data_IF_025946842390
#
_entry.id   IF_025946842390
#
_cell.length_a   1.000
_cell.length_b   1.000
_cell.length_c   1.000
_cell.angle_alpha   90.00
_cell.angle_beta   90.00
_cell.angle_gamma   90.00
#
_symmetry.space_group_name_H-M   'P 1'
#
loop_
_entity.id
_entity.type
_entity.pdbx_description
1 polymer ?
#
# COMPACT_ATOMS: atom_id res chain seq x y z
N UNK A 1 63.67 -0.98 -32.04
CA UNK A 1 62.25 -0.68 -32.12
C UNK A 1 61.32 -1.11 -33.31
N UNK A 2 60.98 -2.18 -33.96
CA UNK A 2 60.71 -2.55 -35.37
C UNK A 2 59.33 -1.29 -35.15
N UNK A 3 59.35 -1.28 -36.94
CA UNK A 3 58.09 -0.61 -37.47
C UNK A 3 56.83 -1.38 -37.22
N UNK A 4 56.71 -2.27 -36.46
CA UNK A 4 55.85 -2.90 -36.46
C UNK A 4 55.28 -2.64 -34.89
N UNK A 5 56.66 -2.53 -33.89
CA UNK A 5 56.29 -2.15 -32.64
C UNK A 5 55.48 -0.87 -32.50
N UNK A 6 56.32 0.23 -33.55
CA UNK A 6 55.48 1.74 -33.52
C UNK A 6 54.15 1.49 -34.00
N UNK A 7 53.54 0.77 -34.86
CA UNK A 7 52.48 0.87 -36.04
C UNK A 7 51.37 -0.06 -34.06
N UNK A 8 51.89 -1.04 -33.85
CA UNK A 8 51.12 -1.38 -32.55
C UNK A 8 50.50 -0.68 -31.79
N UNK A 9 51.69 0.10 -31.50
CA UNK A 9 51.83 1.34 -30.25
C UNK A 9 50.62 2.13 -30.60
N UNK A 10 50.74 2.88 -32.10
CA UNK A 10 49.86 3.68 -32.23
C UNK A 10 48.23 3.26 -32.06
N UNK A 11 48.13 1.97 -32.66
CA UNK A 11 47.03 1.76 -32.81
C UNK A 11 46.38 1.14 -31.57
N UNK A 12 46.62 0.78 -30.48
CA UNK A 12 46.67 0.42 -28.91
C UNK A 12 46.26 1.91 -28.67
N UNK A 13 46.97 3.07 -28.64
CA UNK A 13 46.45 4.27 -28.09
C UNK A 13 45.12 5.26 -28.87
N UNK A 14 45.07 4.70 -29.90
CA UNK A 14 44.14 5.12 -30.93
C UNK A 14 42.52 4.37 -30.33
N UNK A 15 42.23 2.98 -30.51
CA UNK A 15 41.44 2.34 -29.98
C UNK A 15 41.54 2.06 -28.39
N UNK A 16 42.26 2.14 -27.52
CA UNK A 16 42.29 2.02 -26.13
C UNK A 16 41.33 3.08 -25.94
N UNK A 17 41.38 4.29 -25.77
CA UNK A 17 40.29 5.36 -25.47
C UNK A 17 38.99 5.11 -25.89
N UNK A 18 38.82 4.62 -27.43
CA UNK A 18 37.73 4.14 -27.66
C UNK A 18 36.94 3.57 -26.91
N UNK A 19 37.35 2.36 -26.71
CA UNK A 19 36.59 1.45 -26.33
C UNK A 19 36.15 1.45 -24.68
N UNK A 20 37.25 2.42 -24.00
CA UNK A 20 36.89 2.74 -22.83
C UNK A 20 35.82 3.79 -22.59
N UNK A 21 36.05 4.41 -23.59
CA UNK A 21 34.70 5.81 -23.74
C UNK A 21 32.95 4.66 -23.82
N UNK A 22 33.51 3.77 -24.75
CA UNK A 22 32.14 2.83 -25.09
C UNK A 22 31.73 2.08 -24.09
N UNK A 23 32.58 1.88 -23.12
CA UNK A 23 32.47 1.17 -22.33
C UNK A 23 31.94 1.67 -20.79
N UNK A 24 32.48 2.94 -20.67
CA UNK A 24 31.97 4.20 -19.95
C UNK A 24 30.33 4.47 -20.34
N UNK A 25 30.29 4.60 -21.80
CA UNK A 25 28.62 5.01 -21.66
C UNK A 25 27.89 3.72 -21.66
N UNK A 26 28.32 2.63 -21.67
CA UNK A 26 27.53 1.36 -21.67
C UNK A 26 27.03 1.27 -20.63
N UNK A 27 28.21 1.66 -19.30
CA UNK A 27 28.05 1.51 -17.99
C UNK A 27 26.91 2.52 -17.64
N UNK A 28 26.88 3.99 -17.61
CA UNK A 28 25.61 4.86 -17.49
C UNK A 28 24.71 4.54 -18.10
N UNK A 29 24.89 4.07 -19.23
CA UNK A 29 23.26 3.56 -19.83
C UNK A 29 22.43 2.48 -18.85
N UNK A 30 23.32 1.64 -18.56
CA UNK A 30 22.80 0.35 -17.59
C UNK A 30 22.39 1.15 -16.09
N UNK A 31 23.44 1.99 -15.86
CA UNK A 31 23.22 2.60 -14.44
C UNK A 31 22.01 3.31 -14.23
N UNK A 32 21.34 4.17 -15.62
CA UNK A 32 20.63 5.35 -15.72
C UNK A 32 18.72 3.74 -15.81
N UNK A 33 18.88 3.11 -17.06
CA UNK A 33 18.38 1.80 -16.95
C UNK A 33 17.88 1.38 -15.50
N UNK A 34 18.79 0.74 -14.56
CA UNK A 34 18.62 0.21 -12.98
C UNK A 34 18.49 1.14 -12.16
N UNK A 35 18.05 2.76 -12.52
CA UNK A 35 17.57 3.27 -11.39
C UNK A 35 16.27 3.55 -11.84
N UNK A 36 15.83 4.22 -13.33
CA UNK A 36 14.40 4.20 -13.72
C UNK A 36 13.60 3.23 -13.19
N UNK A 37 14.07 1.83 -13.52
CA UNK A 37 13.72 0.34 -12.54
C UNK A 37 13.36 0.35 -11.58
N UNK A 38 14.02 0.97 -10.41
CA UNK A 38 13.90 0.98 -9.39
C UNK A 38 12.52 2.40 -8.98
N UNK A 39 12.50 3.51 -9.51
CA UNK A 39 11.45 4.19 -9.53
C UNK A 39 10.16 3.77 -10.10
N UNK A 40 10.65 2.63 -11.39
CA UNK A 40 9.37 2.43 -11.79
C UNK A 40 8.57 1.12 -10.23
N UNK A 41 9.72 0.65 -9.78
CA UNK A 41 9.10 -0.47 -9.08
C UNK A 41 8.00 0.18 -7.82
N UNK A 42 8.87 1.29 -7.30
CA UNK A 42 8.32 2.52 -6.40
C UNK A 42 6.98 2.78 -6.60
N UNK A 43 6.84 3.07 -7.94
CA UNK A 43 5.33 3.76 -8.48
C UNK A 43 4.27 2.81 -8.64
N UNK A 44 4.62 1.29 -8.79
CA UNK A 44 4.28 0.22 -9.33
C UNK A 44 3.20 -0.22 -7.79
N UNK A 45 4.03 -0.08 -6.48
CA UNK A 45 4.06 -0.31 -5.37
C UNK A 45 2.51 0.75 -4.63
N UNK A 46 2.90 1.91 -5.22
CA UNK A 46 2.01 2.85 -4.76
C UNK A 46 0.58 2.88 -5.88
N UNK A 47 0.99 2.53 -7.19
CA UNK A 47 -0.25 1.77 -7.73
C UNK A 47 -0.91 1.12 -7.86
N UNK A 48 -0.68 -0.70 -6.57
CA UNK A 48 -1.23 -1.40 -6.27
C UNK A 48 -2.04 -1.11 -5.39
N UNK A 49 -1.68 -0.15 -4.06
CA UNK A 49 -2.47 0.64 -3.17
C UNK A 49 -3.62 1.31 -4.16
N UNK A 50 -3.34 1.83 -4.49
CA UNK A 50 -4.49 3.22 -4.87
C UNK A 50 -5.43 2.38 -5.60
N UNK A 51 -5.27 1.65 -6.24
CA UNK A 51 -6.03 0.23 -7.36
C UNK A 51 -6.37 -0.83 -6.50
N UNK A 52 -5.86 -0.79 -5.32
CA UNK A 52 -6.79 -1.56 -4.11
C UNK A 52 -7.80 -1.19 -3.89
N UNK A 53 -7.77 0.45 -2.99
CA UNK A 53 -8.66 1.15 -2.66
C UNK A 53 -10.10 1.64 -3.41
N UNK A 54 -9.49 2.02 -4.68
CA UNK A 54 -9.87 2.08 -6.00
C UNK A 54 -11.17 1.15 -6.46
N UNK A 55 -10.91 -0.39 -5.84
CA UNK A 55 -11.23 -1.45 -6.10
C UNK A 55 -12.04 -1.99 -5.22
N UNK A 56 -11.58 -1.84 -4.33
CA UNK A 56 -12.25 -2.36 -3.03
C UNK A 56 -12.73 -1.47 -2.16
N UNK A 57 -14.10 -0.68 -2.10
CA UNK A 57 -14.51 0.45 -1.45
C UNK A 57 -14.23 -0.22 -0.19
N UNK A 58 -13.59 0.49 0.92
CA UNK A 58 -13.58 0.62 2.21
C UNK A 58 -14.67 0.35 2.95
N UNK A 59 -15.72 0.09 2.65
CA UNK A 59 -17.13 0.00 3.25
C UNK A 59 -17.22 -1.25 3.41
N UNK A 60 -17.08 -1.64 1.69
CA UNK A 60 -16.84 -3.54 1.57
C UNK A 60 -15.84 -4.03 2.54
N UNK A 61 -14.72 -3.59 2.55
CA UNK A 61 -13.60 -4.01 3.04
C UNK A 61 -14.30 -4.10 4.93
N UNK A 62 -14.31 -2.94 5.31
CA UNK A 62 -14.79 -2.97 6.96
C UNK A 62 -16.18 -3.77 6.88
N UNK A 63 -17.08 -3.93 6.32
CA UNK A 63 -18.35 -4.87 6.34
C UNK A 63 -18.12 -6.22 6.62
N UNK A 64 -17.25 -6.88 5.24
CA UNK A 64 -16.05 -8.03 5.05
C UNK A 64 -15.42 -8.34 6.49
N UNK A 65 -14.60 -7.55 6.62
CA UNK A 65 -13.48 -7.68 7.89
C UNK A 65 -14.56 -8.06 9.87
N UNK A 66 -15.78 -7.08 9.36
CA UNK A 66 -16.63 -7.17 10.95
C UNK A 66 -16.68 -8.34 10.75
N UNK A 67 -17.52 -9.26 9.55
CA UNK A 67 -18.40 -10.20 8.81
C UNK A 67 -17.46 -11.57 9.24
N UNK A 68 -16.04 -11.23 9.24
CA UNK A 68 -15.13 -12.28 9.43
C UNK A 68 -14.62 -12.07 10.88
N UNK A 69 -14.43 -11.25 11.70
CA UNK A 69 -14.38 -11.25 13.00
C UNK A 69 -15.59 -11.56 13.87
N UNK A 70 -16.49 -11.51 13.76
CA UNK A 70 -18.02 -12.27 14.48
C UNK A 70 -17.51 -13.92 13.54
N UNK A 71 -17.27 -14.40 12.86
CA UNK A 71 -16.99 -15.77 12.29
C UNK A 71 -15.96 -16.57 13.14
N UNK A 72 -14.54 -15.46 13.21
CA UNK A 72 -13.61 -15.98 14.33
C UNK A 72 -13.38 -15.79 15.53
N UNK A 73 -14.13 -14.95 16.28
CA UNK A 73 -14.64 -14.37 17.66
C UNK A 73 -15.88 -15.19 17.80
N UNK A 74 -16.25 -16.50 18.39
CA UNK A 74 -17.27 -16.59 18.75
C UNK A 74 -17.33 -16.01 20.32
N UNK A 75 -17.94 -14.62 20.18
CA UNK A 75 -18.24 -14.08 21.69
C UNK A 75 -19.37 -14.59 22.46
N UNK A 76 -18.82 -15.36 23.38
CA UNK A 76 -19.70 -15.86 24.76
C UNK A 76 -20.53 -14.50 24.70
N UNK A 77 -21.37 -14.28 23.96
CA UNK A 77 -22.74 -13.47 24.06
C UNK A 77 -23.48 -13.83 25.04
N UNK A 78 -23.72 -13.02 26.18
CA UNK A 78 -24.61 -13.12 27.15
C UNK A 78 -25.75 -13.15 26.76
N UNK A 79 -26.54 -14.23 26.95
CA UNK A 79 -28.24 -14.11 26.41
C UNK A 79 -29.00 -13.31 26.10
N UNK A 80 -27.94 -12.16 27.29
CA UNK A 80 -28.72 -10.82 27.12
C UNK A 80 -27.95 -9.44 26.45
N UNK A 81 -29.47 -9.37 25.25
CA UNK A 81 -28.93 -8.43 23.68
C UNK A 81 -28.18 -7.74 24.67
N UNK A 82 -28.76 -6.75 25.51
CA UNK A 82 -27.74 -5.40 26.05
C UNK A 82 -26.57 -5.28 26.64
N UNK A 83 -25.87 -6.66 26.97
CA UNK A 83 -24.40 -7.02 27.14
C UNK A 83 -23.59 -7.11 25.75
N UNK A 84 -24.15 -8.08 25.00
CA UNK A 84 -23.60 -7.96 23.96
C UNK A 84 -23.47 -6.73 23.12
N UNK A 85 -24.32 -5.61 23.00
CA UNK A 85 -23.76 -4.06 22.49
C UNK A 85 -23.01 -3.50 23.72
N UNK A 86 -22.97 -3.33 24.55
CA UNK A 86 -21.84 -2.60 25.40
C UNK A 86 -20.39 -3.57 25.38
N UNK A 87 -20.27 -4.70 24.81
CA UNK A 87 -19.03 -4.94 24.55
C UNK A 87 -18.70 -4.68 23.02
N UNK A 88 -19.35 -4.77 22.58
CA UNK A 88 -19.27 -4.23 20.56
C UNK A 88 -19.00 -2.75 20.72
N UNK A 89 -19.67 -1.89 21.83
CA UNK A 89 -19.38 -0.62 21.49
C UNK A 89 -18.23 -0.40 22.39
N UNK A 90 -17.97 -0.84 22.86
CA UNK A 90 -16.24 -0.58 24.07
C UNK A 90 -15.33 -1.08 22.64
N UNK A 91 -15.39 -2.10 21.89
CA UNK A 91 -14.87 -2.85 21.43
C UNK A 91 -14.15 -2.37 19.74
N UNK A 92 -14.99 -1.55 19.00
CA UNK A 92 -15.34 -0.55 18.36
C UNK A 92 -14.43 0.22 17.84
N UNK A 93 -14.01 1.11 19.15
CA UNK A 93 -13.21 2.45 19.72
C UNK A 93 -12.03 2.16 19.17
N UNK A 94 -11.54 1.13 19.57
CA UNK A 94 -9.93 -0.19 19.62
C UNK A 94 -10.25 0.04 18.81
N UNK A 95 -10.85 -1.23 17.65
CA UNK A 95 -10.77 -1.28 16.25
C UNK A 95 -10.72 -0.37 15.12
N UNK A 96 -11.45 1.02 15.39
CA UNK A 96 -11.31 1.88 14.72
C UNK A 96 -9.91 2.73 15.06
N UNK A 97 -9.40 2.78 15.94
CA UNK A 97 -8.15 3.87 16.04
C UNK A 97 -7.10 3.06 15.56
N UNK A 98 -7.47 1.34 16.00
CA UNK A 98 -5.88 1.08 15.16
C UNK A 98 -6.05 0.27 13.89
N UNK A 99 -7.41 0.35 13.10
CA UNK A 99 -7.14 0.58 11.76
C UNK A 99 -6.97 2.29 10.98
N UNK A 100 -7.16 3.06 11.83
CA UNK A 100 -6.50 4.36 11.52
C UNK A 100 -5.36 4.83 11.45
N UNK A 101 -4.49 4.42 12.30
CA UNK A 101 -3.19 4.09 12.62
C UNK A 101 -2.37 3.21 11.54
N UNK A 102 -2.91 2.27 11.42
CA UNK A 102 -2.36 1.43 10.33
C UNK A 102 -2.25 2.38 8.76
N UNK A 103 -4.12 2.98 8.59
CA UNK A 103 -3.62 3.53 7.49
C UNK A 103 -2.96 4.76 7.49
N UNK A 104 -2.83 5.62 8.03
CA UNK A 104 -2.03 6.55 8.53
C UNK A 104 -0.44 6.42 8.48
N UNK A 105 -0.34 5.36 8.96
CA UNK A 105 1.27 4.99 8.35
C UNK A 105 1.79 4.41 7.06
N UNK A 106 0.42 3.50 6.54
CA UNK A 106 0.82 3.50 5.46
C UNK A 106 1.13 4.43 4.11
N UNK A 107 -0.34 5.59 4.69
CA UNK A 107 -0.45 6.62 3.50
C UNK A 107 0.98 7.57 3.64
N UNK A 108 1.84 7.68 4.94
CA UNK A 108 3.34 8.17 5.08
C UNK A 108 4.66 7.20 4.63
N UNK A 109 4.07 5.64 4.63
CA UNK A 109 4.99 4.79 3.58
C UNK A 109 5.00 5.30 2.28
N UNK A 110 4.09 5.86 1.37
CA UNK A 110 3.76 5.47 0.68
C UNK A 110 4.14 7.00 -0.02
N UNK A 111 3.88 8.22 0.90
CA UNK A 111 4.39 9.41 0.30
C UNK A 111 5.76 9.08 0.44
N UNK A 112 6.37 8.47 1.43
CA UNK A 112 8.11 8.29 1.07
C UNK A 112 8.63 7.61 0.05
N UNK A 113 7.80 6.53 -0.49
CA UNK A 113 8.38 5.80 -1.39
C UNK A 113 8.17 6.72 -2.87
N UNK A 114 7.33 7.54 -2.99
CA UNK A 114 7.06 8.52 -3.65
C UNK A 114 8.27 9.59 -4.36
N UNK A 115 8.75 9.81 -2.84
CA UNK A 115 9.72 11.14 -2.77
C UNK A 115 10.98 10.35 -3.27
N UNK A 116 10.72 9.01 -2.92
CA UNK A 116 12.39 8.43 -3.12
C UNK A 116 12.05 7.62 -4.48
N UNK A 117 11.07 7.87 -5.11
CA UNK A 117 11.27 7.64 -6.81
C UNK A 117 11.08 8.81 -7.58
N UNK A 118 10.98 9.94 -6.72
CA UNK A 118 11.40 11.40 -7.71
C UNK A 118 12.86 11.81 -7.37
N UNK A 119 13.14 10.92 -6.50
CA UNK A 119 14.94 11.98 -5.51
C UNK A 119 15.82 10.86 -6.94
N UNK A 120 15.36 9.14 -6.80
CA UNK A 120 15.95 8.26 -7.54
C UNK A 120 16.01 8.64 -9.34
N UNK A 121 14.77 9.52 -9.88
CA UNK A 121 14.52 10.09 -11.16
C UNK A 121 14.98 11.24 -11.26
N UNK A 122 15.51 12.12 -10.56
CA UNK A 122 16.43 13.32 -10.38
C UNK A 122 18.09 13.42 -10.91
N UNK A 123 18.46 12.39 -10.37
CA UNK A 123 19.67 11.91 -10.62
C UNK A 123 19.83 11.46 -12.27
N UNK A 124 18.81 10.83 -13.13
CA UNK A 124 19.29 10.88 -14.30
C UNK A 124 18.35 11.42 -15.32
N UNK A 125 17.35 11.81 -14.48
CA UNK A 125 16.10 12.52 -15.73
C UNK A 125 15.43 13.95 -14.65
N UNK A 126 15.96 14.38 -14.29
CA UNK A 126 15.57 15.72 -13.93
C UNK A 126 14.48 16.21 -14.63
N UNK A 127 14.21 16.05 -15.56
CA UNK A 127 13.21 16.64 -16.28
C UNK A 127 11.97 15.92 -16.29
N UNK A 128 12.21 14.65 -15.90
CA UNK A 128 11.29 13.54 -15.77
C UNK A 128 10.62 13.63 -14.45
N UNK A 129 11.76 13.37 -13.52
CA UNK A 129 11.52 13.89 -12.26
C UNK A 129 10.70 15.51 -12.01
N UNK A 130 10.65 16.19 -12.47
CA UNK A 130 10.05 17.11 -12.93
C UNK A 130 8.77 17.13 -13.31
N UNK A 131 8.45 16.79 -14.13
CA UNK A 131 7.36 16.49 -14.98
C UNK A 131 6.29 15.62 -13.92
N UNK A 132 6.91 14.46 -13.22
CA UNK A 132 6.19 13.38 -12.66
C UNK A 132 5.69 14.25 -11.34
N UNK A 133 6.59 15.27 -10.75
CA UNK A 133 6.40 15.88 -9.07
C UNK A 133 5.49 17.32 -9.81
N UNK A 134 5.42 17.53 -10.72
CA UNK A 134 4.18 18.76 -10.99
C UNK A 134 3.35 18.28 -11.56
N UNK A 135 3.44 16.95 -12.33
CA UNK A 135 1.64 16.61 -12.45
C UNK A 135 1.11 15.88 -11.55
N UNK A 136 1.82 15.76 -10.37
CA UNK A 136 1.84 14.89 -8.86
C UNK A 136 -0.06 15.23 -8.21
N UNK A 137 -1.43 14.89 -9.19
CA UNK A 137 -2.04 14.49 -8.66
C UNK A 137 -2.18 13.47 -7.32
N UNK A 138 -1.10 12.42 -7.51
CA UNK A 138 -0.79 11.31 -6.53
C UNK A 138 -0.46 11.54 -5.46
N UNK A 139 0.34 12.77 -5.34
CA UNK A 139 1.10 13.19 -3.76
C UNK A 139 0.12 14.38 -3.36
N UNK A 140 -0.78 14.79 -3.56
CA UNK A 140 -2.25 15.96 -3.30
C UNK A 140 -3.18 14.80 -3.09
N UNK A 141 -3.53 13.31 -3.66
CA UNK A 141 -4.24 12.73 -3.16
C UNK A 141 -3.78 12.21 -1.69
N UNK A 142 -2.40 11.35 -1.74
CA UNK A 142 -1.60 11.32 -0.55
C UNK A 142 -1.92 11.81 0.49
N UNK A 143 -1.89 13.61 0.73
CA UNK A 143 -1.62 14.33 1.69
C UNK A 143 -3.04 14.53 1.75
N UNK A 144 -4.43 14.48 1.08
CA UNK A 144 -5.92 14.67 1.35
C UNK A 144 -5.95 13.34 1.98
N UNK A 145 -5.51 11.84 1.48
CA UNK A 145 -5.97 11.03 2.02
C UNK A 145 -5.29 10.65 3.77
N UNK A 146 -4.32 11.39 3.69
CA UNK A 146 -3.99 12.08 5.64
C UNK A 146 -4.55 12.81 6.00
N UNK A 147 -4.84 14.11 5.78
CA UNK A 147 -5.29 14.78 6.35
C UNK A 147 -6.97 14.53 6.81
N UNK A 148 -7.61 13.31 5.86
CA UNK A 148 -9.00 12.75 5.84
C UNK A 148 -8.25 12.09 7.14
N UNK A 149 -7.59 11.04 7.33
CA UNK A 149 -7.48 10.10 8.40
C UNK A 149 -6.96 10.50 9.69
N UNK A 150 -6.62 12.03 9.99
CA UNK A 150 -5.89 12.75 10.84
C UNK A 150 -7.13 13.68 11.49
N UNK A 151 -8.31 13.65 10.43
CA UNK A 151 -9.69 14.41 10.99
C UNK A 151 -10.61 13.08 11.64
N UNK A 152 -10.48 12.53 11.39
CA UNK A 152 -11.65 11.24 11.74
C UNK A 152 -10.98 10.93 12.58
N UNK A 153 -9.40 11.30 13.48
CA UNK A 153 -8.70 10.69 14.49
C UNK A 153 -9.31 11.99 15.66
N UNK A 154 -9.64 12.83 15.57
CA UNK A 154 -9.37 14.16 16.19
C UNK A 154 -11.15 14.12 17.08
N UNK A 155 -12.20 13.81 16.08
CA UNK A 155 -13.66 13.60 16.40
C UNK A 155 -13.47 12.99 17.21
N UNK A 156 -13.94 12.91 18.32
CA UNK A 156 -14.39 11.63 20.02
C UNK A 156 -15.35 10.73 19.46
N UNK A 157 -15.32 9.78 18.65
CA UNK A 157 -15.42 8.39 18.79
C UNK A 157 -17.31 8.31 20.14
N UNK A 158 -18.37 8.95 19.32
CA UNK A 158 -19.69 8.31 19.79
C UNK A 158 -20.47 7.51 19.23
N UNK A 159 -21.23 7.19 20.64
CA UNK A 159 -22.56 5.88 20.09
C UNK A 159 -22.92 5.31 18.87
N UNK A 160 -22.89 6.79 18.24
CA UNK A 160 -23.40 6.09 16.48
C UNK A 160 -22.09 5.70 15.73
N UNK A 161 -20.97 5.83 16.07
CA UNK A 161 -19.35 5.46 15.96
C UNK A 161 -19.59 5.01 14.09
N UNK A 162 -20.06 3.60 13.91
CA UNK A 162 -19.87 2.68 13.02
C UNK A 162 -20.71 3.48 11.47
N UNK A 163 -21.55 3.66 11.71
CA UNK A 163 -22.36 4.13 10.54
C UNK A 163 -21.81 6.16 10.06
N UNK A 164 -21.46 7.02 10.95
CA UNK A 164 -20.59 7.91 10.97
C UNK A 164 -19.25 7.96 10.90
N UNK A 165 -18.76 7.28 11.80
CA UNK A 165 -17.21 6.63 10.70
C UNK A 165 -17.13 6.30 9.19
N UNK A 166 -17.88 5.45 8.70
CA UNK A 166 -18.36 4.77 7.44
C UNK A 166 -18.52 6.38 6.21
N UNK A 167 -19.59 7.02 6.64
CA UNK A 167 -20.45 8.18 6.17
C UNK A 167 -19.34 9.29 6.19
N UNK A 168 -18.34 9.58 7.22
CA UNK A 168 -17.23 10.53 6.75
C UNK A 168 -15.86 9.95 6.38
N UNK A 169 -16.11 8.46 6.47
CA UNK A 169 -14.61 7.90 5.67
C UNK A 169 -15.46 7.85 3.75
N UNK A 170 -16.43 7.67 3.73
CA UNK A 170 -17.21 7.67 2.32
C UNK A 170 -17.25 8.90 1.44
N UNK A 171 -17.50 10.04 2.73
CA UNK A 171 -17.46 11.21 1.99
C UNK A 171 -15.50 12.23 1.75
N UNK A 172 -14.72 11.41 2.61
CA UNK A 172 -13.18 11.46 2.38
C UNK A 172 -12.99 10.71 0.50
N UNK A 173 -13.01 10.03 0.93
CA UNK A 173 -12.52 8.55 0.17
C UNK A 173 -12.96 8.60 -1.40
N UNK A 174 -13.67 9.70 -2.02
CA UNK A 174 -14.47 10.33 -3.09
C UNK A 174 -13.94 9.45 -4.35
N UNK A 175 -14.81 8.50 -4.93
CA UNK A 175 -14.07 7.17 -5.70
C UNK A 175 -13.77 8.21 -7.28
N UNK A 176 -13.93 9.22 -7.76
CA UNK A 176 -13.69 10.22 -8.87
C UNK A 176 -12.43 10.52 -8.42
N UNK A 177 -11.52 10.78 -7.23
CA UNK A 177 -10.47 11.52 -7.01
C UNK A 177 -9.07 10.36 -6.92
N UNK A 178 -9.94 9.23 -6.68
CA UNK A 178 -8.93 7.81 -6.65
C UNK A 178 -8.67 7.18 -8.29
N UNK A 179 -9.76 7.40 -8.89
CA UNK A 179 -10.00 6.92 -10.44
C UNK A 179 -8.64 7.77 -11.40
N UNK A 180 -8.59 9.39 -11.04
CA UNK A 180 -8.27 10.15 -11.66
C UNK A 180 -6.65 10.25 -11.56
N UNK A 181 -6.01 9.96 -9.87
CA UNK A 181 -4.61 9.89 -9.83
C UNK A 181 -4.54 8.91 -10.08
N UNK A 182 -5.49 7.24 -10.53
CA UNK A 182 -4.82 6.01 -10.62
C UNK A 182 -4.49 6.41 -12.32
N UNK A 183 -5.48 7.11 -13.17
CA UNK A 183 -4.70 7.26 -14.25
C UNK A 183 -3.73 8.04 -14.46
N UNK A 184 -3.36 9.17 -13.56
CA UNK A 184 -2.30 10.22 -13.54
C UNK A 184 -0.80 9.01 -13.51
N UNK A 185 -1.07 8.36 -12.31
CA UNK A 185 0.16 7.50 -12.14
C UNK A 185 -0.10 6.35 -13.14
N UNK A 186 -0.63 5.67 -13.91
CA UNK A 186 -0.40 4.55 -14.89
C UNK A 186 -0.05 5.38 -16.42
N UNK A 187 -0.07 6.98 -16.44
CA UNK A 187 0.73 7.57 -17.37
C UNK A 187 2.44 8.00 -17.09
N UNK A 188 2.27 8.68 -15.70
CA UNK A 188 3.79 8.20 -15.58
C UNK A 188 4.61 6.94 -15.16
N UNK A 189 4.03 5.99 -15.06
CA UNK A 189 4.51 4.51 -14.73
C UNK A 189 4.71 4.42 -16.26
N UNK A 190 3.83 4.54 -16.94
CA UNK A 190 3.73 4.17 -18.64
C UNK A 190 4.98 4.90 -19.65
N UNK A 191 5.42 6.27 -18.97
CA UNK A 191 6.44 7.16 -19.65
C UNK A 191 7.68 6.68 -19.08
N UNK A 192 7.42 6.40 -17.85
CA UNK A 192 8.96 5.89 -17.46
C UNK A 192 9.36 4.08 -17.74
N UNK A 193 8.51 3.76 -17.55
CA UNK A 193 8.70 2.59 -18.57
C UNK A 193 8.94 2.43 -20.13
N UNK A 194 8.09 3.25 -20.61
CA UNK A 194 9.26 3.56 -22.19
C UNK A 194 10.23 3.49 -22.59
N UNK A 195 11.16 4.31 -21.58
CA UNK A 195 12.10 4.87 -21.35
C UNK A 195 13.22 3.42 -20.47
N UNK A 196 12.59 2.70 -20.32
CA UNK A 196 13.53 1.55 -19.45
C UNK A 196 13.82 0.30 -21.21
N UNK A 197 12.43 0.04 -21.75
CA UNK A 197 12.34 -0.42 -22.96
C UNK A 197 10.91 -0.85 -22.96
N UNK A 198 10.61 -1.64 -24.06
CA UNK A 198 8.95 -1.76 -25.01
C UNK A 198 8.84 -3.14 -24.29
N UNK A 199 9.21 -3.89 -23.69
CA UNK A 199 8.86 -5.60 -23.01
C UNK A 199 8.65 -4.75 -21.68
N UNK A 200 9.04 -4.33 -21.04
CA UNK A 200 8.66 -3.75 -19.60
C UNK A 200 7.37 -2.82 -19.68
N UNK A 201 7.25 -1.52 -20.51
CA UNK A 201 6.31 -0.85 -20.88
C UNK A 201 5.44 -1.65 -21.35
N UNK A 202 5.32 -2.95 -22.58
CA UNK A 202 4.14 -3.66 -22.49
C UNK A 202 3.66 -4.36 -21.41
N UNK A 203 4.76 -5.08 -20.67
CA UNK A 203 4.24 -5.92 -19.58
C UNK A 203 3.80 -4.70 -18.41
N UNK A 204 4.14 -4.00 -18.12
CA UNK A 204 3.28 -2.54 -17.73
C UNK A 204 2.05 -2.46 -17.59
N UNK A 205 1.91 -2.12 -19.27
CA UNK A 205 0.04 -1.80 -20.30
C UNK A 205 -0.63 -2.36 -20.01
N UNK A 206 -0.16 -3.94 -19.99
CA UNK A 206 -0.53 -5.61 -19.69
C UNK A 206 -1.06 -5.46 -17.90
N UNK A 207 -0.39 -5.48 -17.09
CA UNK A 207 -0.95 -5.26 -15.80
C UNK A 207 -2.06 -4.62 -15.59
N UNK A 208 -1.74 -3.22 -15.72
CA UNK A 208 -2.89 -2.15 -15.87
C UNK A 208 -4.37 -2.35 -16.43
N UNK A 209 -4.16 -3.42 -17.73
CA UNK A 209 -5.29 -3.85 -18.23
C UNK A 209 -6.00 -5.01 -17.65
N UNK A 210 -5.14 -5.69 -17.26
CA UNK A 210 -5.66 -7.31 -16.64
C UNK A 210 -6.10 -6.82 -14.83
N UNK A 211 -5.62 -5.95 -14.39
CA UNK A 211 -6.05 -5.54 -13.08
C UNK A 211 -7.30 -5.15 -12.98
N UNK A 212 -7.68 -4.63 -14.14
CA UNK A 212 -9.14 -4.12 -14.38
C UNK A 212 -10.23 -5.22 -14.82
N UNK A 213 -9.87 -6.26 -14.54
CA UNK A 213 -10.52 -8.07 -14.43
C UNK A 213 -10.86 -8.13 -13.22
N UNK A 214 -11.67 -8.34 -12.82
CA UNK A 214 -12.20 -8.51 -11.67
C UNK A 214 -11.50 -9.67 -10.31
N UNK A 215 -11.75 -10.85 -11.36
CA UNK A 215 -11.56 -12.21 -10.69
C UNK A 215 -9.82 -12.14 -10.35
N UNK A 216 -8.84 -11.73 -10.19
CA UNK A 216 -7.53 -12.02 -9.69
C UNK A 216 -7.39 -11.06 -8.59
N UNK A 217 -8.24 -9.77 -9.08
CA UNK A 217 -8.07 -9.03 -7.59
C UNK A 217 -9.15 -9.06 -6.15
N UNK A 218 -10.05 -10.12 -6.71
CA UNK A 218 -10.91 -10.52 -5.62
C UNK A 218 -10.46 -11.60 -4.81
N UNK A 219 -9.30 -12.49 -5.18
CA UNK A 219 -8.66 -13.65 -4.14
C UNK A 219 -7.64 -12.47 -3.58
N UNK A 220 -6.56 -11.71 -3.98
CA UNK A 220 -5.71 -10.96 -3.35
C UNK A 220 -6.06 -9.83 -2.52
N UNK A 221 -7.40 -9.53 -2.35
CA UNK A 221 -8.29 -8.79 -1.47
C UNK A 221 -8.72 -9.68 -0.68
N UNK A 222 -9.55 -11.07 -0.52
CA UNK A 222 -9.40 -11.98 0.04
C UNK A 222 -8.44 -12.18 1.29
N UNK A 223 -7.54 -12.64 0.79
CA UNK A 223 -6.21 -12.97 1.55
C UNK A 223 -5.68 -11.55 1.98
N UNK A 224 -5.67 -10.71 1.78
CA UNK A 224 -5.30 -9.03 2.20
C UNK A 224 -6.31 -9.26 3.67
N UNK A 225 -7.84 -9.37 3.26
CA UNK A 225 -8.80 -9.24 4.29
C UNK A 225 -8.42 -10.26 5.46
N UNK A 226 -8.47 -11.36 5.32
CA UNK A 226 -7.93 -12.69 5.76
C UNK A 226 -6.70 -12.32 7.33
N UNK A 227 -5.85 -11.68 6.17
CA UNK A 227 -4.70 -11.36 7.25
C UNK A 227 -4.91 -10.28 8.19
N UNK A 228 -5.61 -9.38 8.08
CA UNK A 228 -5.77 -7.95 8.73
C UNK A 228 -7.35 -8.22 9.73
N UNK A 229 -7.51 -8.98 9.27
CA UNK A 229 -8.44 -9.85 10.28
C UNK A 229 -7.92 -10.68 11.38
N UNK A 230 -7.24 -11.54 11.39
CA UNK A 230 -6.50 -12.35 12.19
C UNK A 230 -5.56 -11.20 12.89
N UNK A 231 -4.94 -10.11 12.64
CA UNK A 231 -4.19 -9.30 13.79
C UNK A 231 -5.03 -8.96 14.20
N UNK A 232 -6.15 -8.45 13.74
CA UNK A 232 -7.65 -7.38 15.05
C UNK A 232 -8.13 -8.41 15.52
N UNK A 233 -8.20 -9.82 15.51
CA UNK A 233 -8.85 -10.99 16.53
C UNK A 233 -7.26 -11.15 17.44
N UNK A 234 -6.46 -10.90 16.82
CA UNK A 234 -5.31 -10.99 18.16
C UNK A 234 -5.30 -10.04 19.01
N UNK A 235 -5.54 -8.51 18.92
CA UNK A 235 -5.18 -7.45 19.54
C UNK A 235 -6.78 -7.57 20.27
N UNK A 236 -8.11 -8.45 19.27
CA UNK A 236 -8.97 -8.62 20.42
C UNK A 236 -9.18 -9.39 21.82
N UNK A 237 -8.23 -10.61 21.19
CA UNK A 237 -8.08 -11.57 22.15
C UNK A 237 -7.32 -11.14 23.16
N UNK A 238 -6.20 -10.23 23.35
CA UNK A 238 -5.89 -10.16 23.95
C UNK A 238 -5.80 -9.17 24.85
N UNK A 239 -6.84 -8.04 24.39
CA UNK A 239 -7.69 -7.16 24.73
C UNK A 239 -8.46 -7.71 25.82
N UNK A 240 -8.93 -8.71 25.35
CA UNK A 240 -10.07 -9.18 25.75
C UNK A 240 -9.96 -10.48 27.22
N UNK A 241 -8.61 -10.91 27.37
CA UNK A 241 -8.00 -11.46 27.80
C UNK A 241 -7.47 -10.90 29.36
N UNK A 242 -6.97 -9.59 29.17
CA UNK A 242 -6.40 -8.68 29.91
C UNK A 242 -8.02 -7.89 31.21
N UNK A 243 -8.98 -7.93 30.07
CA UNK A 243 -10.17 -6.99 30.58
C UNK A 243 -10.77 -8.46 31.66
N UNK A 244 -10.80 -9.72 31.21
CA UNK A 244 -11.47 -11.15 32.03
C UNK A 244 -10.88 -11.27 33.73
N UNK A 245 -9.16 -11.18 33.04
CA UNK A 245 -8.42 -11.40 34.24
C UNK A 245 -8.44 -10.35 35.59
N UNK A 246 -9.07 -9.53 34.97
CA UNK A 246 -9.04 -8.10 36.09
C UNK A 246 -10.45 -8.41 36.66
N UNK A 247 -11.40 -9.13 36.03
CA UNK A 247 -12.83 -9.57 36.91
C UNK A 247 -12.79 -10.57 37.79
N UNK A 248 -13.32 -10.65 39.18
CA UNK A 248 -13.21 -12.07 40.03
C UNK A 248 -14.15 -12.73 40.00
N UNK A 249 -13.53 -13.67 39.02
CA UNK A 249 -13.75 -15.19 39.06
C UNK A 249 -13.53 -15.25 36.98
N UNK A 250 -12.73 -14.46 36.80
CA UNK A 250 -12.84 -14.11 34.65
C UNK A 250 -12.25 -15.61 34.62
N UNK A 251 -11.42 -16.47 34.94
CA UNK A 251 -11.21 -17.59 34.63
C UNK A 251 -11.60 -19.16 34.41
N UNK A 252 -12.59 -19.19 34.72
CA UNK A 252 -14.08 -19.68 34.06
C UNK A 252 -14.53 -19.10 32.76
N UNK A 253 -14.51 -18.40 32.45
CA UNK A 253 -15.06 -17.53 31.24
C UNK A 253 -14.15 -17.66 29.94
N UNK A 254 -12.37 -17.76 30.66
CA UNK A 254 -11.49 -17.85 29.32
C UNK A 254 -11.18 -19.17 28.60
N UNK A 255 -11.40 -20.15 29.45
CA UNK A 255 -11.37 -21.76 29.09
C UNK A 255 -12.87 -22.24 27.86
N UNK A 256 -13.55 -21.23 28.39
CA UNK A 256 -14.45 -21.32 27.34
C UNK A 256 -14.57 -20.82 25.55
N UNK A 257 -13.53 -19.57 25.46
CA UNK A 257 -13.26 -19.22 24.37
C UNK A 257 -12.26 -20.19 23.60
N UNK A 258 -11.13 -20.87 24.45
CA UNK A 258 -10.12 -21.81 23.97
C UNK A 258 -10.65 -23.14 23.46
N UNK A 259 -11.32 -23.48 23.69
CA UNK A 259 -12.07 -24.63 23.70
C UNK A 259 -12.51 -25.59 22.21
N UNK A 260 -12.10 -24.72 21.00
CA UNK A 260 -12.63 -25.60 20.09
C UNK A 260 -11.55 -25.36 18.48
N UNK A 261 -10.56 -25.24 19.27
CA UNK A 261 -9.27 -25.78 18.04
C UNK A 261 -9.17 -27.16 18.40
N UNK A 262 -10.18 -27.86 18.82
CA UNK A 262 -9.78 -29.62 18.88
C UNK A 262 -11.29 -29.98 18.61
N UNK A 263 -11.73 -30.08 17.75
CA UNK A 263 -12.71 -31.13 17.03
C UNK A 263 -12.51 -30.82 15.30
#
# INVERSE_FOLDING_TARGET
>A
MTSSEFFIGVVIASIGPLLLGVGFLYKARQEKIRTRRRAAYLLLEIWNYIAFTCYFPVEKMITDMIELVKQKISFPLPEDENASTDAINKITPIMTSHILEQQIECVNRYEKLYMEAIDLMSYTDPMLAFSISSAGNVRKNLERSKAQLEEMGEDSVDDDLLNDFLGQFKAGVTENVTHDALDSLEDEISELTGKIGPLIHRKCKKLFKDSKVDVTREKEYRETLEKATEEIVQVLLVTLTNIVQRIPNGEASLEKLQSKDST
#
